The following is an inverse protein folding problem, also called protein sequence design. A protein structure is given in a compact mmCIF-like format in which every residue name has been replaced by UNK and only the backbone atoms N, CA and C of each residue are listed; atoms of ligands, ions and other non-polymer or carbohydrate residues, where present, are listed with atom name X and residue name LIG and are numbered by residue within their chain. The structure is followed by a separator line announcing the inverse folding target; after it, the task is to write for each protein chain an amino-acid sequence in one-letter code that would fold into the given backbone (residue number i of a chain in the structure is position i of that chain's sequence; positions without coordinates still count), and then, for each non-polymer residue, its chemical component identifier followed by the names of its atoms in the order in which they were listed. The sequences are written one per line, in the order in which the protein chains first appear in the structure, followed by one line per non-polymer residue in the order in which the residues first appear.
data_IF_104364515714
#
_entry.id   IF_104364515714
#
_cell.length_a   1.000
_cell.length_b   1.000
_cell.length_c   1.000
_cell.angle_alpha   90.00
_cell.angle_beta   90.00
_cell.angle_gamma   90.00
#
_symmetry.space_group_name_H-M   'P 1'
#
loop_
_entity.id
_entity.type
_entity.pdbx_description
1 polymer ?
#
# COMPACT_ATOMS: atom_id res chain seq x y z
N UNK A 1 10.96 10.23 -14.01
CA UNK A 1 10.48 10.84 -12.74
C UNK A 1 11.63 11.19 -11.61
N UNK A 2 11.28 12.39 -11.06
CA UNK A 2 12.43 12.66 -10.06
C UNK A 2 12.91 11.69 -8.96
N UNK A 3 13.70 11.26 -8.78
CA UNK A 3 14.76 10.41 -7.78
C UNK A 3 14.45 11.47 -6.06
N UNK A 4 13.82 12.31 -6.12
CA UNK A 4 13.85 13.13 -5.45
C UNK A 4 14.18 12.73 -4.08
N UNK A 5 14.62 12.49 -2.82
CA UNK A 5 14.77 12.46 -1.47
C UNK A 5 13.43 12.86 -0.79
N UNK A 6 12.44 12.13 0.24
CA UNK A 6 11.83 12.98 0.56
C UNK A 6 12.05 13.90 1.71
N UNK A 7 11.71 14.73 2.42
CA UNK A 7 12.01 15.40 3.40
C UNK A 7 10.85 15.90 4.55
N UNK A 8 11.88 16.46 5.74
CA UNK A 8 10.80 16.51 6.78
C UNK A 8 10.22 17.72 6.51
N UNK A 9 9.30 18.60 7.71
CA UNK A 9 8.95 19.81 7.68
C UNK A 9 10.11 20.67 7.62
N UNK A 10 11.17 20.53 8.47
CA UNK A 10 12.43 20.80 8.39
C UNK A 10 13.36 20.78 7.69
N UNK A 11 13.39 20.38 6.50
CA UNK A 11 13.84 19.65 4.98
C UNK A 11 14.86 18.93 5.89
N UNK A 12 15.10 17.92 6.69
CA UNK A 12 15.93 16.90 6.83
C UNK A 12 15.50 15.64 6.05
N UNK A 13 16.09 14.79 5.33
CA UNK A 13 15.90 13.60 4.80
C UNK A 13 15.12 12.65 5.46
N UNK A 14 14.05 12.09 5.11
CA UNK A 14 13.48 10.93 5.43
C UNK A 14 13.94 9.54 5.43
N UNK A 15 14.67 9.13 5.83
CA UNK A 15 14.96 7.16 5.76
C UNK A 15 13.89 6.79 5.79
N UNK A 16 13.86 5.63 4.26
CA UNK A 16 12.85 5.08 3.95
C UNK A 16 13.09 3.09 4.48
N UNK A 17 12.62 2.88 5.36
CA UNK A 17 13.54 1.51 5.16
C UNK A 17 12.52 0.16 5.75
N UNK A 18 12.92 -0.99 5.47
CA UNK A 18 11.91 -2.06 5.71
C UNK A 18 11.66 -2.37 7.36
N UNK A 19 10.60 -3.07 7.71
CA UNK A 19 9.87 -3.11 9.27
C UNK A 19 10.48 -4.32 9.25
N UNK A 20 11.28 -4.50 10.15
CA UNK A 20 11.58 -6.10 10.63
C UNK A 20 10.98 -6.08 12.14
N UNK A 21 11.10 -7.33 12.60
CA UNK A 21 10.87 -7.55 14.16
C UNK A 21 11.43 -6.97 15.12
N UNK A 22 12.47 -6.57 15.30
CA UNK A 22 12.68 -5.24 16.22
C UNK A 22 12.11 -3.74 16.26
N UNK A 23 11.61 -3.70 14.87
CA UNK A 23 11.14 -2.27 15.01
C UNK A 23 9.48 -2.28 15.53
N UNK A 24 9.05 -3.57 15.80
CA UNK A 24 8.15 -3.58 16.76
C UNK A 24 7.88 -2.79 17.57
N UNK A 25 6.90 -2.12 18.46
CA UNK A 25 6.94 -0.74 19.42
C UNK A 25 7.32 0.47 18.90
N UNK A 26 7.88 0.41 18.16
CA UNK A 26 8.48 1.82 17.26
C UNK A 26 7.57 2.12 16.20
N UNK A 27 6.95 1.15 15.38
CA UNK A 27 6.17 1.21 14.66
C UNK A 27 4.81 1.38 14.47
N UNK A 28 3.91 2.02 14.19
CA UNK A 28 2.36 2.04 14.55
C UNK A 28 1.88 0.20 13.40
N UNK A 29 1.33 -0.45 13.93
CA UNK A 29 1.01 -1.42 13.36
C UNK A 29 -0.53 -1.71 13.80
N UNK A 30 -1.30 -0.43 13.27
CA UNK A 30 -2.73 0.06 13.28
C UNK A 30 -3.44 -0.65 12.44
N UNK A 31 -3.00 -1.17 11.16
CA UNK A 31 -3.89 -2.19 10.48
C UNK A 31 -3.55 -3.10 10.04
N UNK A 32 -2.33 -4.06 11.16
CA UNK A 32 -2.36 -5.47 10.83
C UNK A 32 -3.40 -5.86 12.08
N UNK A 33 -3.64 -7.55 11.77
CA UNK A 33 -4.17 -7.77 13.14
C UNK A 33 -3.61 -8.08 14.34
N UNK A 34 -3.89 -8.43 15.49
CA UNK A 34 -2.93 -8.89 16.43
C UNK A 34 -1.89 -9.51 16.81
N UNK A 35 -1.17 -9.42 17.54
CA UNK A 35 0.03 -9.67 17.79
C UNK A 35 0.30 -11.35 17.49
N UNK A 36 -0.45 -12.00 17.77
CA UNK A 36 -0.51 -13.38 17.15
C UNK A 36 -0.66 -13.85 15.52
N UNK A 37 -1.31 -12.86 14.75
CA UNK A 37 -0.90 -12.89 13.36
C UNK A 37 0.33 -11.75 13.14
N UNK A 38 0.72 -10.93 13.68
CA UNK A 38 2.01 -10.34 13.28
C UNK A 38 3.53 -11.25 13.65
N UNK A 39 3.28 -12.19 14.56
CA UNK A 39 3.93 -13.23 14.68
C UNK A 39 3.93 -14.93 13.39
N UNK A 40 2.92 -14.78 13.37
CA UNK A 40 2.54 -15.62 12.40
C UNK A 40 3.19 -14.93 10.76
N UNK A 41 2.82 -13.71 10.60
CA UNK A 41 3.67 -13.18 9.38
C UNK A 41 5.47 -13.33 9.13
N UNK A 42 6.26 -12.92 10.58
CA UNK A 42 7.61 -13.19 10.81
C UNK A 42 7.71 -14.27 10.61
N UNK A 43 7.18 -15.49 10.86
CA UNK A 43 7.50 -16.84 10.24
C UNK A 43 7.83 -16.74 8.92
N UNK A 44 6.94 -16.58 7.71
CA UNK A 44 6.59 -16.32 6.45
C UNK A 44 7.16 -15.52 5.64
N UNK A 45 7.70 -14.25 6.01
CA UNK A 45 8.23 -13.28 5.19
C UNK A 45 9.44 -12.45 6.55
N UNK A 46 10.31 -11.90 6.21
CA UNK A 46 11.96 -11.49 7.04
C UNK A 46 10.86 -9.95 7.31
N UNK A 47 10.08 -8.85 6.60
CA UNK A 47 9.65 -7.88 6.87
C UNK A 47 7.87 -7.46 6.74
N UNK A 48 7.54 -7.18 7.30
CA UNK A 48 6.42 -6.63 7.48
C UNK A 48 5.62 -5.70 6.87
N UNK A 49 6.65 -4.81 5.80
CA UNK A 49 6.35 -3.90 4.61
C UNK A 49 7.70 -2.53 5.22
N UNK A 50 7.25 -1.39 4.71
CA UNK A 50 8.17 0.05 5.02
C UNK A 50 7.74 0.98 6.25
N UNK A 51 8.76 1.68 6.55
CA UNK A 51 8.58 2.63 7.08
C UNK A 51 9.52 4.05 6.77
N UNK A 52 8.49 5.22 7.14
CA UNK A 52 9.23 6.52 6.90
C UNK A 52 9.90 6.99 8.39
N UNK A 53 11.25 7.39 8.31
CA UNK A 53 12.14 7.83 9.44
C UNK A 53 12.25 9.16 9.56
N UNK A 54 11.42 9.89 10.38
CA UNK A 54 12.66 11.63 10.43
C UNK A 54 13.32 11.15 12.05
N UNK A 55 14.22 11.11 11.43
CA UNK A 55 15.37 10.65 12.75
C UNK A 55 14.92 9.43 13.05
N UNK A 56 14.69 9.10 14.58
CA UNK A 56 14.99 8.59 15.37
C UNK A 56 13.00 8.23 15.24
N UNK A 57 11.98 9.26 14.81
CA UNK A 57 10.67 9.00 14.77
C UNK A 57 10.11 8.61 13.80
N UNK A 58 9.47 7.26 14.04
CA UNK A 58 8.48 6.58 12.36
C UNK A 58 6.99 7.35 12.30
N UNK A 59 7.10 8.33 10.71
CA UNK A 59 6.51 9.22 10.40
C UNK A 59 5.33 9.11 9.55
N UNK A 60 5.70 7.85 8.55
CA UNK A 60 4.99 6.93 7.90
C UNK A 60 5.04 5.44 7.68
N UNK A 61 3.95 4.77 7.60
CA UNK A 61 4.04 3.36 7.07
C UNK A 61 3.32 2.79 5.79
N UNK A 62 4.16 1.95 5.05
CA UNK A 62 3.57 0.89 4.37
C UNK A 62 3.34 -0.66 5.11
N UNK A 63 2.44 -1.51 5.02
CA UNK A 63 2.24 -2.47 5.76
C UNK A 63 1.98 -3.27 4.12
N UNK A 64 2.77 -4.84 4.71
CA UNK A 64 2.91 -5.80 3.15
C UNK A 64 2.76 -6.81 4.11
N UNK A 65 2.28 -7.76 2.75
CA UNK A 65 2.51 -9.24 3.74
C UNK A 65 2.75 -10.18 1.85
N UNK A 66 3.05 -11.22 2.45
CA UNK A 66 3.27 -12.15 1.33
C UNK A 66 2.25 -13.45 1.30
N UNK A 67 2.04 -13.48 -0.32
CA UNK A 67 1.47 -14.36 -0.52
C UNK A 67 1.55 -15.40 -1.34
N UNK A 68 2.01 -16.70 -1.04
CA UNK A 68 2.71 -17.78 -1.66
C UNK A 68 2.20 -18.40 -3.00
N UNK A 69 0.85 -18.37 -2.78
CA UNK A 69 -0.30 -19.27 -3.86
C UNK A 69 -1.79 -19.01 -3.70
N UNK A 70 -2.26 -18.89 -4.83
CA UNK A 70 -3.55 -19.03 -4.56
C UNK A 70 -4.48 -20.04 -3.63
N UNK A 71 -4.71 -19.56 -2.51
CA UNK A 71 -5.35 -21.24 -1.20
C UNK A 71 -4.16 -20.68 -0.50
N UNK A 72 -3.49 -19.47 -0.55
CA UNK A 72 -1.98 -19.64 0.92
C UNK A 72 -2.94 -18.75 1.97
N UNK A 73 -2.91 -19.74 3.45
CA UNK A 73 -3.13 -19.33 4.67
C UNK A 73 -3.93 -18.36 4.64
N UNK A 74 -5.38 -18.11 4.51
CA UNK A 74 -6.55 -17.13 5.06
C UNK A 74 -6.19 -16.28 6.10
N UNK A 75 -5.49 -17.32 7.22
CA UNK A 75 -5.18 -16.96 8.84
C UNK A 75 -4.07 -15.63 8.61
N UNK A 76 -3.79 -15.44 7.64
CA UNK A 76 -2.64 -14.25 7.76
C UNK A 76 -3.12 -12.81 7.33
N UNK A 77 -4.38 -12.82 7.09
CA UNK A 77 -5.00 -11.45 6.23
C UNK A 77 -6.01 -10.68 7.41
N UNK A 78 -5.99 -9.49 7.38
CA UNK A 78 -7.12 -8.83 7.81
C UNK A 78 -8.80 -9.01 7.21
N UNK A 79 -9.57 -9.39 7.68
CA UNK A 79 -10.80 -9.88 7.17
C UNK A 79 -11.01 -8.92 5.41
N UNK A 80 -10.61 -7.46 5.47
CA UNK A 80 -10.80 -6.62 4.50
C UNK A 80 -10.14 -6.18 3.55
N UNK A 81 -9.20 -7.46 3.79
CA UNK A 81 -8.01 -7.13 2.45
C UNK A 81 -8.25 -9.12 1.88
N UNK A 82 -9.76 -9.39 2.22
CA UNK A 82 -9.83 -10.84 1.86
C UNK A 82 -9.04 -11.19 0.51
N UNK A 83 -8.24 -12.74 0.82
CA UNK A 83 -7.85 -13.16 0.09
C UNK A 83 -8.48 -13.40 -1.65
N UNK A 84 -9.95 -13.91 -1.08
CA UNK A 84 -10.85 -14.38 -2.06
C UNK A 84 -10.85 -13.28 -3.54
N UNK A 85 -10.70 -12.25 -3.87
CA UNK A 85 -10.24 -10.85 -4.59
C UNK A 85 -8.40 -10.85 -4.94
N UNK A 86 -7.89 -11.06 -4.72
CA UNK A 86 -6.78 -11.22 -4.83
C UNK A 86 -5.95 -12.62 -5.15
N UNK A 87 -6.72 -14.04 -4.81
CA UNK A 87 -6.42 -15.06 -5.44
C UNK A 87 -7.47 -15.31 -7.07
N UNK A 88 -8.69 -14.58 -6.90
CA UNK A 88 -8.90 -14.83 -8.22
C UNK A 88 -7.75 -14.03 -9.72
N UNK A 89 -7.79 -12.80 -8.85
CA UNK A 89 -6.39 -12.08 -9.75
C UNK A 89 -5.36 -12.69 -9.85
N UNK A 90 -4.42 -13.70 -8.86
CA UNK A 90 -3.19 -13.93 -9.52
C UNK A 90 -3.57 -15.29 -9.90
N UNK A 91 -4.56 -16.46 -9.50
CA UNK A 91 -4.48 -17.51 -10.29
C UNK A 91 -5.41 -17.48 -11.02
N UNK A 92 -6.52 -16.61 -11.35
CA UNK A 92 -7.45 -16.43 -13.12
C UNK A 92 -6.31 -15.75 -14.13
N UNK A 93 -6.59 -14.72 -13.76
CA UNK A 93 -6.53 -13.28 -15.02
C UNK A 93 -5.15 -13.32 -15.46
N UNK A 94 -4.21 -13.20 -14.34
CA UNK A 94 -2.66 -12.54 -14.04
C UNK A 94 -1.69 -13.49 -14.58
N UNK A 95 -2.11 -15.37 -14.25
CA UNK A 95 -1.17 -16.31 -14.05
C UNK A 95 -0.01 -16.39 -13.70
N UNK A 96 0.15 -15.45 -12.74
CA UNK A 96 1.36 -15.63 -11.04
C UNK A 96 1.54 -16.30 -10.57
N UNK A 97 2.86 -17.19 -10.65
CA UNK A 97 2.73 -18.79 -10.17
C UNK A 97 3.67 -18.94 -8.94
N UNK A 98 3.83 -17.48 -8.65
CA UNK A 98 5.33 -17.36 -7.47
C UNK A 98 4.81 -16.62 -5.88
N UNK A 99 5.65 -16.17 -5.31
CA UNK A 99 5.33 -15.41 -4.32
C UNK A 99 4.87 -14.19 -4.78
N UNK A 100 3.57 -13.31 -3.90
CA UNK A 100 3.44 -12.32 -4.16
C UNK A 100 3.58 -11.12 -3.14
N UNK A 101 4.29 -9.84 -3.18
CA UNK A 101 4.22 -9.10 -2.45
C UNK A 101 2.82 -7.86 -2.22
N UNK A 102 1.81 -8.32 -1.51
CA UNK A 102 1.07 -7.48 -1.05
C UNK A 102 0.84 -6.13 -0.26
N UNK A 103 0.65 -4.79 -1.35
CA UNK A 103 0.39 -3.74 0.08
C UNK A 103 -0.92 -3.61 0.45
N UNK A 104 -1.02 -3.76 1.68
CA UNK A 104 -2.15 -3.23 2.98
C UNK A 104 -2.95 -1.65 2.72
N UNK A 105 -1.82 -1.47 3.72
CA UNK A 105 -2.51 0.07 3.97
C UNK A 105 -0.95 1.18 3.88
N UNK A 106 -1.13 2.31 3.89
CA UNK A 106 0.08 3.19 3.72
C UNK A 106 -0.45 4.66 4.65
N UNK A 107 -0.20 4.92 5.62
CA UNK A 107 0.20 5.83 6.71
C UNK A 107 1.19 7.09 6.11
N UNK A 108 0.98 7.78 6.58
CA UNK A 108 1.99 9.13 6.07
C UNK A 108 1.56 10.43 7.53
N UNK A 109 2.27 10.95 7.78
CA UNK A 109 1.78 11.81 9.12
C UNK A 109 1.61 11.40 10.77
N UNK A 110 1.71 10.12 10.51
CA UNK A 110 1.13 8.98 11.96
C UNK A 110 2.24 8.61 12.82
N UNK A 111 2.48 8.28 13.82
CA UNK A 111 3.58 7.99 14.70
C UNK A 111 2.74 7.14 15.66
N UNK A 112 3.53 6.37 16.45
CA UNK A 112 2.54 5.39 17.28
C UNK A 112 2.36 5.89 18.59
N UNK A 113 2.99 8.04 18.70
CA UNK A 113 2.70 8.27 19.13
C UNK A 113 1.25 9.49 19.50
N UNK A 114 0.36 9.09 17.83
CA UNK A 114 -0.11 9.75 17.45
C UNK A 114 -1.39 8.51 17.22
N UNK A 115 -1.08 7.74 18.80
CA UNK A 115 -2.07 6.47 18.35
C UNK A 115 -3.55 6.69 18.16
N UNK A 116 -4.21 7.19 19.05
CA UNK A 116 -5.79 7.18 19.19
C UNK A 116 -6.65 7.76 17.83
N UNK A 117 -7.51 7.00 17.83
CA UNK A 117 -8.18 6.50 16.16
C UNK A 117 -8.99 7.84 16.09
N UNK A 118 -8.96 9.08 16.76
CA UNK A 118 -9.45 10.81 17.14
C UNK A 118 -8.51 11.23 16.78
N UNK A 119 -6.81 11.01 16.27
CA UNK A 119 -5.64 11.50 16.42
C UNK A 119 -5.60 11.89 14.84
N UNK A 120 -5.81 13.31 14.49
CA UNK A 120 -5.57 13.68 13.06
C UNK A 120 -3.85 13.41 12.38
N UNK A 121 -3.48 12.81 11.54
CA UNK A 121 -2.05 12.56 11.06
C UNK A 121 -1.59 14.27 10.73
N UNK A 122 -0.68 14.39 11.17
CA UNK A 122 0.16 15.37 11.02
C UNK A 122 0.54 15.80 9.53
N UNK A 123 -0.46 16.54 9.07
CA UNK A 123 -0.68 17.38 7.86
C UNK A 123 0.91 17.90 6.83
N UNK A 124 1.74 18.50 8.03
CA UNK A 124 3.11 18.82 7.50
C UNK A 124 3.82 17.84 6.57
N UNK A 125 4.08 16.50 6.99
CA UNK A 125 4.27 15.18 6.16
C UNK A 125 3.51 15.04 4.74
N UNK A 126 2.70 15.89 4.50
CA UNK A 126 1.80 15.54 3.33
C UNK A 126 2.34 16.29 1.86
N UNK A 127 2.29 15.70 0.91
CA UNK A 127 3.02 16.34 -0.41
C UNK A 127 4.29 16.29 -0.70
N UNK A 128 4.95 15.65 0.26
CA UNK A 128 6.90 15.38 0.25
C UNK A 128 6.99 14.28 -0.14
N UNK A 129 6.46 13.84 -1.06
CA UNK A 129 6.45 12.06 -1.84
C UNK A 129 6.77 10.65 -1.05
N UNK A 130 6.56 11.04 0.59
CA UNK A 130 6.78 9.60 1.61
C UNK A 130 6.26 8.59 0.82
N UNK A 131 4.67 8.54 0.60
CA UNK A 131 3.95 7.73 0.53
C UNK A 131 4.50 6.89 -0.91
N UNK A 132 4.77 7.39 -1.81
CA UNK A 132 5.70 7.35 -3.35
C UNK A 132 7.20 6.39 -2.75
N UNK A 133 7.78 7.18 -1.74
CA UNK A 133 8.97 6.68 -1.31
C UNK A 133 9.30 5.41 -0.72
N UNK A 134 8.12 5.11 0.29
CA UNK A 134 7.68 3.98 0.43
C UNK A 134 7.11 2.79 -0.86
N UNK A 135 6.23 3.27 -1.00
CA UNK A 135 5.99 2.21 -2.38
C UNK A 135 7.02 1.66 -3.17
N UNK A 136 7.80 3.08 -3.37
CA UNK A 136 9.51 2.38 -4.50
C UNK A 136 10.26 1.69 -3.78
N UNK A 137 10.46 1.95 -2.54
CA UNK A 137 11.60 1.33 -1.27
C UNK A 137 10.83 -0.10 -1.58
N UNK A 138 9.39 -0.42 -0.99
CA UNK A 138 8.60 -2.00 -1.35
C UNK A 138 8.70 -2.74 -2.11
N UNK A 139 8.80 -2.04 -3.48
CA UNK A 139 9.15 -2.54 -4.77
C UNK A 139 10.37 -3.43 -4.89
N UNK A 140 11.73 -1.92 -4.55
CA UNK A 140 13.07 -2.65 -4.58
C UNK A 140 13.48 -3.92 -3.62
N UNK A 141 12.74 -3.75 -2.12
CA UNK A 141 12.30 -5.03 -1.27
C UNK A 141 12.22 -6.05 -2.22
N UNK A 142 10.59 -6.43 -2.59
CA UNK A 142 10.26 -7.42 -3.39
C UNK A 142 11.22 -7.62 -4.40
N UNK A 143 11.61 -7.32 -5.39
CA UNK A 143 12.83 -7.63 -6.31
C UNK A 143 13.61 -8.69 -5.87
N UNK A 144 14.29 -7.54 -4.88
CA UNK A 144 15.59 -7.89 -4.22
C UNK A 144 15.56 -9.76 -3.42
N UNK A 145 14.07 -9.51 -3.07
CA UNK A 145 13.44 -10.58 -2.02
C UNK A 145 12.98 -12.28 -3.46
N UNK A 146 13.11 -12.11 -4.62
CA UNK A 146 12.59 -12.83 -5.29
C UNK A 146 11.21 -13.06 -5.43
N UNK A 147 10.27 -12.15 -5.26
CA UNK A 147 9.06 -11.95 -5.52
C UNK A 147 8.60 -11.61 -7.08
N UNK A 148 7.15 -12.53 -7.35
CA UNK A 148 7.22 -12.11 -8.54
C UNK A 148 6.32 -10.97 -9.14
N UNK A 149 5.57 -10.33 -8.05
CA UNK A 149 4.88 -9.08 -8.51
C UNK A 149 4.91 -8.59 -7.19
N UNK A 150 4.49 -7.29 -7.22
CA UNK A 150 3.59 -6.53 -6.04
C UNK A 150 2.05 -6.45 -6.43
N UNK A 151 1.35 -6.73 -5.62
CA UNK A 151 0.23 -5.86 -5.76
C UNK A 151 -0.76 -4.82 -4.33
N UNK A 152 -1.56 -3.75 -5.12
CA UNK A 152 -1.67 -3.23 -4.11
C UNK A 152 -2.99 -2.47 -4.27
N UNK A 153 -3.94 -1.99 -3.46
CA UNK A 153 -5.24 -1.35 -3.42
C UNK A 153 -5.00 0.35 -3.86
N UNK A 154 -5.15 0.52 -5.00
CA UNK A 154 -5.24 1.87 -5.48
C UNK A 154 -6.12 2.55 -5.14
N UNK A 155 -6.27 3.83 -4.50
CA UNK A 155 -7.98 4.42 -4.04
C UNK A 155 -7.82 5.17 -5.26
N UNK A 156 -9.19 6.00 -5.24
CA UNK A 156 -9.17 6.90 -6.13
C UNK A 156 -8.51 8.01 -5.81
N UNK A 157 -8.34 8.75 -6.72
CA UNK A 157 -7.47 10.18 -6.61
C UNK A 157 -7.89 11.48 -6.05
N UNK A 158 -8.85 10.99 -5.10
CA UNK A 158 -9.20 11.97 -4.22
C UNK A 158 -8.52 12.22 -2.85
N UNK A 159 -7.83 12.98 -2.52
CA UNK A 159 -6.96 13.26 -1.29
C UNK A 159 -7.69 12.65 0.12
N UNK A 160 -9.02 13.76 0.30
CA UNK A 160 -10.05 13.31 1.33
C UNK A 160 -10.25 11.27 1.54
N UNK A 161 -10.67 11.13 -0.02
CA UNK A 161 -10.82 9.41 -0.37
C UNK A 161 -9.74 8.30 0.30
N UNK A 162 -8.45 9.15 -0.52
CA UNK A 162 -7.18 8.60 -0.01
C UNK A 162 -6.57 7.61 1.52
N UNK A 163 -7.14 9.53 2.18
CA UNK A 163 -6.66 9.47 3.73
C UNK A 163 -7.59 8.70 4.40
N UNK A 164 -9.13 7.87 4.09
CA UNK A 164 -10.21 7.74 4.56
C UNK A 164 -9.61 6.41 4.70
N UNK A 165 -9.44 5.89 3.40
CA UNK A 165 -9.49 4.24 2.94
C UNK A 165 -7.76 4.45 3.59
N UNK A 166 -6.57 5.25 3.76
CA UNK A 166 -5.54 4.81 4.42
C UNK A 166 -4.40 4.02 3.12
N UNK A 167 -4.55 4.89 2.17
CA UNK A 167 -3.97 4.48 0.65
C UNK A 167 -3.42 4.87 -0.20
N UNK A 168 -2.75 4.76 -1.34
CA UNK A 168 -2.34 5.25 -2.53
C UNK A 168 -2.71 5.95 -3.11
N UNK A 169 -3.24 6.61 -4.19
CA UNK A 169 -4.12 6.85 -5.16
C UNK A 169 -3.46 6.18 -6.34
N UNK A 170 -4.26 5.02 -7.29
CA UNK A 170 -3.89 4.46 -8.35
C UNK A 170 -2.96 5.07 -9.48
N UNK A 171 -3.08 6.45 -9.50
CA UNK A 171 -2.58 6.96 -10.27
C UNK A 171 -0.73 7.11 -9.62
N UNK A 172 -0.93 6.99 -8.70
CA UNK A 172 0.72 7.49 -7.98
C UNK A 172 1.39 5.66 -8.23
N UNK A 173 0.61 4.84 -8.29
CA UNK A 173 0.76 3.48 -8.37
C UNK A 173 1.16 3.65 -10.30
N UNK A 174 0.54 3.74 -10.85
CA UNK A 174 0.77 4.12 -12.29
C UNK A 174 2.06 4.91 -12.78
N UNK A 175 1.89 5.73 -12.05
CA UNK A 175 3.12 6.20 -12.41
C UNK A 175 4.86 5.79 -11.59
N UNK A 176 4.86 4.47 -10.82
CA UNK A 176 5.48 3.40 -10.54
C UNK A 176 5.64 2.47 -11.61
N UNK A 177 4.79 2.49 -12.41
CA UNK A 177 4.76 1.26 -13.47
C UNK A 177 4.16 0.38 -13.23
N UNK A 178 2.88 0.48 -12.25
CA UNK A 178 1.83 -0.24 -12.14
C UNK A 178 0.71 -0.34 -13.17
N UNK A 179 0.01 -1.49 -13.58
CA UNK A 179 -1.26 -1.71 -14.21
C UNK A 179 -2.20 -2.04 -13.46
N UNK A 180 -3.42 -0.81 -13.57
CA UNK A 180 -4.58 -1.75 -13.52
C UNK A 180 -5.10 -2.59 -13.59
N UNK A 181 -5.61 -3.73 -12.64
CA UNK A 181 -6.20 -5.05 -13.40
C UNK A 181 -7.74 -4.23 -13.75
N UNK A 182 -8.39 -4.70 -15.05
CA UNK A 182 -9.46 -4.27 -15.65
C UNK A 182 -10.85 -5.20 -14.93
N UNK A 183 -11.71 -3.81 -14.56
CA UNK A 183 -12.61 -3.92 -13.93
C UNK A 183 -13.78 -3.13 -14.29
N UNK A 184 -14.32 -3.48 -14.45
CA UNK A 184 -15.77 -2.28 -15.52
C UNK A 184 -16.57 -2.13 -14.09
N UNK A 185 -17.02 -1.11 -13.80
CA UNK A 185 -17.51 0.01 -12.92
C UNK A 185 -18.70 0.63 -13.97
N UNK A 186 -20.17 0.69 -13.93
CA UNK A 186 -20.70 1.54 -14.40
C UNK A 186 -21.34 2.55 -13.34
N UNK A 187 -21.11 2.53 -12.43
CA UNK A 187 -21.89 3.41 -11.09
C UNK A 187 -21.19 3.76 -10.24
N UNK A 188 -21.43 4.74 -8.94
CA UNK A 188 -20.69 4.89 -8.11
C UNK A 188 -20.58 3.74 -7.33
N UNK A 189 -19.12 4.22 -6.48
CA UNK A 189 -19.43 2.43 -5.40
C UNK A 189 -20.32 3.09 -4.12
N UNK A 190 -21.03 2.40 -3.15
CA UNK A 190 -21.60 2.31 -2.26
C UNK A 190 -21.47 3.69 -1.40
N UNK A 191 -20.10 3.36 -0.79
CA UNK A 191 -19.67 4.37 0.41
C UNK A 191 -20.14 6.00 -0.63
N UNK A 192 -19.60 6.02 -1.99
CA UNK A 192 -20.13 7.59 -2.86
C UNK A 192 -21.17 7.73 -2.68
N UNK A 193 -21.86 6.91 -2.32
CA UNK A 193 -23.48 7.38 -1.98
C UNK A 193 -23.90 7.81 -0.79
N UNK A 194 -22.84 7.74 0.02
CA UNK A 194 -23.95 8.21 1.39
C UNK A 194 -23.36 7.52 2.52
N UNK A 195 -22.40 6.55 2.19
CA UNK A 195 -21.93 5.72 3.49
C UNK A 195 -20.14 6.24 3.48
N UNK A 196 -20.12 7.16 3.66
CA UNK A 196 -18.42 8.32 4.09
C UNK A 196 -18.85 9.39 4.90
N UNK A 197 -18.03 9.52 5.64
CA UNK A 197 -17.09 10.77 6.81
C UNK A 197 -18.03 12.06 5.27
N UNK A 198 -18.15 12.70 6.44
CA UNK A 198 -18.91 14.13 5.90
C UNK A 198 -17.50 15.17 4.65
N UNK A 199 -16.50 15.23 5.16
CA UNK A 199 -15.52 15.61 4.04
C UNK A 199 -14.83 14.89 3.07
N UNK A 200 -15.53 13.49 3.28
CA UNK A 200 -15.05 12.39 1.95
C UNK A 200 -16.46 12.88 1.15
N UNK A 201 -17.60 12.68 1.68
CA UNK A 201 -18.52 13.25 0.64
C UNK A 201 -18.76 14.75 0.01
N UNK A 202 -18.30 15.24 0.76
CA UNK A 202 -18.18 17.08 0.11
C UNK A 202 -16.88 16.91 -0.72
N UNK A 203 -16.00 16.13 -0.77
CA UNK A 203 -14.89 16.39 -1.71
C UNK A 203 -15.35 15.22 -3.09
N UNK A 204 -16.16 14.24 -2.74
CA UNK A 204 -16.98 13.38 -3.56
C UNK A 204 -17.94 14.21 -4.66
N UNK A 205 -18.55 14.67 -4.08
CA UNK A 205 -19.34 15.90 -4.60
C UNK A 205 -18.66 17.30 -5.85
N UNK A 206 -17.55 17.66 -4.52
CA UNK A 206 -17.11 18.79 -5.73
C UNK A 206 -16.13 18.24 -6.82
N UNK A 207 -15.79 16.91 -7.07
CA UNK A 207 -15.31 16.24 -8.30
C UNK A 207 -16.10 15.72 -9.07
N UNK A 208 -16.97 15.32 -8.64
CA UNK A 208 -18.57 15.14 -9.58
C UNK A 208 -18.90 16.06 -10.45
N UNK A 209 -19.21 17.41 -9.70
CA UNK A 209 -19.40 18.59 -10.20
C UNK A 209 -18.40 19.30 -11.05
N UNK A 210 -17.27 18.57 -11.20
CA UNK A 210 -16.05 19.36 -11.85
C UNK A 210 -15.73 18.13 -13.22
N UNK A 211 -16.75 17.31 -13.15
CA UNK A 211 -16.92 15.89 -14.42
C UNK A 211 -15.78 15.10 -14.19
N UNK A 212 -15.59 14.59 -12.72
CA UNK A 212 -14.68 13.08 -12.97
C UNK A 212 -16.05 12.25 -13.17
N UNK A 213 -15.67 11.66 -14.21
CA UNK A 213 -16.47 9.96 -14.37
C UNK A 213 -16.60 9.27 -13.14
N UNK A 214 -18.34 8.74 -12.58
CA UNK A 214 -18.45 8.11 -11.55
C UNK A 214 -17.33 6.46 -11.56
N UNK A 215 -16.58 6.30 -12.66
CA UNK A 215 -16.07 4.77 -12.66
C UNK A 215 -14.66 4.98 -12.13
N UNK A 216 -14.14 6.39 -11.47
CA UNK A 216 -12.77 7.16 -11.43
C UNK A 216 -12.96 7.00 -9.67
N UNK A 217 -14.40 6.43 -9.14
CA UNK A 217 -14.24 6.72 -7.55
C UNK A 217 -14.25 5.30 -7.42
N UNK A 218 -13.68 4.19 -7.84
CA UNK A 218 -13.73 3.43 -7.33
C UNK A 218 -12.37 2.51 -6.97
N UNK A 219 -11.91 1.82 -6.28
CA UNK A 219 -10.52 1.60 -5.96
C UNK A 219 -10.35 0.63 -7.30
N UNK A 220 -8.96 0.74 -7.43
CA UNK A 220 -7.66 -0.50 -8.47
C UNK A 220 -6.95 -1.20 -8.05
N UNK A 221 -7.22 -2.21 -8.16
CA UNK A 221 -6.32 -3.35 -8.32
C UNK A 221 -5.62 -3.21 -9.02
N UNK A 222 -4.29 -2.64 -8.34
CA UNK A 222 -2.66 -2.13 -9.15
C UNK A 222 -1.39 -3.60 -8.81
N UNK A 223 -0.55 -3.86 -10.34
CA UNK A 223 -0.22 -4.72 -10.13
C UNK A 223 1.25 -4.58 -10.82
N UNK A 224 1.86 -4.58 -10.38
CA UNK A 224 3.37 -4.49 -10.73
C UNK A 224 4.35 -5.99 -10.79
N UNK A 225 4.23 -6.65 -12.58
CA UNK A 225 5.46 -7.77 -12.42
C UNK A 225 6.33 -7.37 -12.12
N UNK A 226 7.32 -7.97 -11.52
CA UNK A 226 8.70 -7.99 -11.21
C UNK A 226 9.34 -8.86 -12.55
N UNK A 227 10.52 -8.17 -13.38
CA UNK A 227 11.39 -9.17 -14.26
C UNK A 227 11.93 -10.19 -13.19
N UNK A 228 12.01 -11.06 -13.08
CA UNK A 228 13.13 -12.22 -12.44
C UNK A 228 13.93 -12.18 -13.36
N UNK A 229 15.34 -11.37 -13.61
CA UNK A 229 16.37 -11.50 -14.16
C UNK A 229 17.12 -12.65 -13.46
N UNK A 230 16.33 -13.91 -14.12
CA UNK A 230 16.54 -15.10 -13.85
C UNK A 230 17.38 -15.54 -15.48
N UNK A 231 18.89 -15.72 -15.55
CA UNK A 231 19.33 -16.45 -16.79
C UNK A 231 18.65 -17.83 -17.01
N UNK A 232 18.48 -18.02 -18.21
CA UNK A 232 17.79 -19.51 -18.59
C UNK A 232 18.48 -20.62 -18.12
N UNK A 233 19.52 -20.38 -17.03
CA UNK A 233 20.38 -21.62 -16.31
C UNK A 233 19.95 -21.58 -15.00
N UNK A 234 19.19 -20.25 -14.10
CA UNK A 234 18.71 -20.18 -12.83
C UNK A 234 19.71 -19.58 -11.94
N UNK A 235 21.11 -18.94 -12.98
CA UNK A 235 21.39 -18.08 -11.63
C UNK A 235 20.73 -16.22 -11.71
N UNK A 236 21.07 -15.92 -10.66
CA UNK A 236 20.81 -14.14 -10.12
C UNK A 236 21.94 -13.31 -10.80
N UNK A 237 21.32 -12.18 -12.10
CA UNK A 237 22.14 -11.26 -11.93
C UNK A 237 22.79 -10.24 -10.95
N UNK A 238 23.56 -10.43 -10.38
CA UNK A 238 24.71 -9.60 -9.52
C UNK A 238 24.70 -8.21 -10.15
#
# INVERSE_FOLDING_TARGET
MSNKTPTSPEGAPIEVRPVFREHLGRVLIRCLPDGGRIETMFKHQQAIGMAGWDGEKCIAQLHCYRLDSPGGSADIWPEWSRPDYVQDIIGGSLGIAGPVWCHACCHVGRSIETFSVSDAPDSRYFGRGIGTALCRASVSWAREHGYQAVIAPGTPGIYEVSQWFGGLPWTTYEKLGFSAVPVEHDDLPDWAKGNCPPEVMAATKAALAEGRPEKDFHSKQMVLRLKNDLHADGTLVC
#
